data_IF_580320054127
#
_entry.id   IF_580320054127
#
_cell.length_a   1.000
_cell.length_b   1.000
_cell.length_c   1.000
_cell.angle_alpha   90.00
_cell.angle_beta   90.00
_cell.angle_gamma   90.00
#
_symmetry.space_group_name_H-M   'P 1'
#
loop_
_entity.id
_entity.type
_entity.pdbx_description
1 polymer ?
#
# COMPACT_ATOMS: atom_id res chain seq x y z
N UNK A 1 19.96 9.28 4.14
CA UNK A 1 19.09 9.04 3.21
C UNK A 1 18.26 8.12 4.29
N UNK A 2 17.45 7.45 4.02
CA UNK A 2 16.31 6.41 4.67
C UNK A 2 16.66 5.10 3.00
N UNK A 3 17.42 4.18 3.18
CA UNK A 3 17.53 3.39 2.11
C UNK A 3 16.03 2.07 2.26
N UNK A 4 15.54 2.22 0.79
CA UNK A 4 14.14 1.80 0.56
C UNK A 4 14.64 0.20 0.40
N UNK A 5 14.10 -0.71 1.36
CA UNK A 5 14.85 -2.37 1.14
C UNK A 5 13.96 -2.82 0.13
N UNK A 6 14.82 -3.99 -0.72
CA UNK A 6 14.67 -5.05 -1.76
C UNK A 6 13.34 -5.98 -1.07
N UNK A 7 12.13 -6.06 -1.24
CA UNK A 7 11.21 -6.68 -0.63
C UNK A 7 11.78 -8.43 -0.52
N UNK A 8 12.21 -8.79 0.79
CA UNK A 8 12.86 -10.21 1.02
C UNK A 8 12.11 -11.10 1.81
N UNK A 9 10.55 -10.29 2.01
CA UNK A 9 9.65 -11.29 3.05
C UNK A 9 9.53 -11.14 4.37
N UNK A 10 10.25 -10.24 5.04
CA UNK A 10 10.71 -9.45 6.55
C UNK A 10 9.47 -8.77 6.59
N UNK A 11 8.82 -8.77 7.59
CA UNK A 11 7.59 -7.61 7.83
C UNK A 11 8.47 -5.86 7.34
N UNK A 12 8.44 -5.31 6.41
CA UNK A 12 8.67 -4.15 6.52
C UNK A 12 8.29 -3.05 6.75
N UNK A 13 8.98 -2.22 8.27
CA UNK A 13 8.30 -1.26 9.15
C UNK A 13 9.03 0.15 8.03
N UNK A 14 8.68 1.33 7.88
CA UNK A 14 9.27 2.40 6.96
C UNK A 14 8.58 3.25 8.32
N UNK A 15 9.25 3.93 8.42
CA UNK A 15 9.45 5.46 9.50
C UNK A 15 9.34 6.33 8.17
N UNK A 16 8.21 7.09 8.38
CA UNK A 16 7.62 8.32 7.93
C UNK A 16 7.81 9.27 8.96
N UNK A 17 8.35 10.78 8.45
CA UNK A 17 7.63 12.12 8.80
C UNK A 17 6.26 12.92 8.71
N UNK A 18 5.24 13.07 9.31
CA UNK A 18 3.95 13.40 9.31
C UNK A 18 4.76 15.01 8.71
N UNK A 19 4.49 15.85 7.55
CA UNK A 19 4.61 16.58 7.17
C UNK A 19 3.75 18.06 8.18
N UNK A 20 3.24 17.85 8.03
CA UNK A 20 1.68 18.44 9.05
C UNK A 20 2.21 18.73 10.41
N UNK A 21 2.21 18.22 10.82
CA UNK A 21 2.80 17.28 12.08
C UNK A 21 4.27 17.87 12.73
N UNK A 22 5.14 17.50 11.64
CA UNK A 22 6.08 16.76 12.20
C UNK A 22 6.79 16.24 13.01
N UNK A 23 5.81 14.90 13.11
CA UNK A 23 5.92 13.64 14.06
C UNK A 23 6.51 12.23 13.06
N UNK A 24 7.16 11.99 14.04
CA UNK A 24 7.81 10.20 13.47
C UNK A 24 6.97 9.47 13.62
N UNK A 25 6.28 8.80 12.72
CA UNK A 25 5.46 7.69 12.94
C UNK A 25 5.84 6.45 12.25
N UNK A 26 5.67 4.84 12.69
CA UNK A 26 6.31 4.11 12.11
C UNK A 26 4.32 3.27 11.60
N UNK A 27 5.52 3.08 9.92
CA UNK A 27 4.18 1.90 9.07
C UNK A 27 4.41 0.94 8.55
N UNK A 28 3.80 -0.27 8.58
CA UNK A 28 3.98 -1.82 8.44
C UNK A 28 3.69 -1.98 6.82
N UNK A 29 4.46 -2.18 5.83
CA UNK A 29 3.87 -2.29 4.93
C UNK A 29 3.23 -3.40 4.66
N UNK A 30 1.76 -3.15 4.38
CA UNK A 30 0.45 -4.37 4.51
C UNK A 30 0.69 -4.47 3.00
N UNK A 31 0.96 -4.12 1.78
CA UNK A 31 0.89 -4.75 0.89
C UNK A 31 1.28 -3.65 -0.33
N UNK A 32 1.77 -4.50 -1.23
CA UNK A 32 2.59 -3.67 -2.83
C UNK A 32 1.71 -3.96 -4.18
N UNK A 33 1.40 -2.92 -4.60
CA UNK A 33 0.61 -3.28 -6.15
C UNK A 33 1.07 -2.59 -6.94
N UNK A 34 1.33 -3.05 -8.10
CA UNK A 34 1.84 -2.38 -9.84
C UNK A 34 0.26 -1.93 -10.24
N UNK A 35 0.46 -0.39 -10.43
CA UNK A 35 -0.77 0.01 -11.01
C UNK A 35 -0.05 0.82 -12.25
N UNK A 36 -0.46 0.31 -13.56
CA UNK A 36 0.14 1.41 -15.04
C UNK A 36 0.85 1.25 -15.00
N UNK A 37 1.89 0.38 -14.39
CA UNK A 37 3.50 0.09 -14.16
C UNK A 37 4.05 1.21 -13.30
N UNK A 38 3.42 1.87 -12.44
CA UNK A 38 4.08 2.44 -11.23
C UNK A 38 3.38 1.40 -9.94
N UNK A 39 4.62 1.89 -9.23
CA UNK A 39 4.34 0.83 -7.91
C UNK A 39 3.72 1.72 -6.64
N UNK A 40 2.87 1.01 -6.49
CA UNK A 40 2.33 2.10 -5.03
C UNK A 40 2.71 0.53 -3.61
N UNK A 41 2.54 1.54 -2.62
CA UNK A 41 2.91 0.59 -1.44
C UNK A 41 1.60 1.11 -0.57
N UNK A 42 0.98 -0.16 0.29
CA UNK A 42 -0.07 0.27 1.10
C UNK A 42 0.50 0.07 2.51
N UNK A 43 0.70 0.99 3.58
CA UNK A 43 1.20 1.43 4.64
C UNK A 43 -0.02 1.48 5.82
N UNK A 44 0.37 0.92 6.85
CA UNK A 44 -0.98 0.80 8.07
C UNK A 44 0.10 1.06 9.27
N UNK A 45 -0.35 1.96 9.97
CA UNK A 45 0.28 2.35 10.91
C UNK A 45 0.07 1.27 12.34
N UNK A 46 1.38 1.37 12.94
CA UNK A 46 1.57 0.63 13.93
C UNK A 46 0.63 0.82 15.23
N UNK A 47 0.85 2.20 15.22
CA UNK A 47 0.08 2.70 15.92
C UNK A 47 -1.04 2.95 16.16
N UNK A 48 -2.20 2.68 14.97
CA UNK A 48 -3.54 2.85 15.10
C UNK A 48 -3.93 2.50 13.03
N UNK A 49 -4.46 0.55 13.49
CA UNK A 49 -5.00 -0.15 12.55
C UNK A 49 -5.86 0.44 11.50
N UNK A 50 -6.52 1.52 12.19
CA UNK A 50 -7.30 1.61 10.70
C UNK A 50 -7.09 2.99 10.20
N UNK A 51 -5.62 3.43 10.53
CA UNK A 51 -4.64 4.39 9.22
C UNK A 51 -3.93 4.20 8.17
N UNK A 52 -4.76 3.98 7.20
CA UNK A 52 -4.28 3.43 6.10
C UNK A 52 -3.48 4.78 4.96
N UNK A 53 -2.24 4.05 4.76
CA UNK A 53 -1.31 5.52 3.45
C UNK A 53 -1.30 5.09 2.62
N UNK A 54 -1.59 5.25 1.42
CA UNK A 54 -1.17 4.84 -0.18
C UNK A 54 0.04 5.81 -0.70
N UNK A 55 1.23 5.47 -0.82
CA UNK A 55 2.41 5.96 -1.74
C UNK A 55 2.77 5.52 -2.56
N UNK A 56 3.22 6.17 -3.78
CA UNK A 56 3.97 6.00 -4.89
C UNK A 56 5.42 5.69 -4.86
N UNK A 57 5.80 4.97 -5.13
CA UNK A 57 7.43 4.47 -5.51
C UNK A 57 7.54 5.45 -6.98
N UNK A 58 8.71 6.34 -6.67
CA UNK A 58 9.40 6.80 -7.25
C UNK A 58 10.67 7.22 -7.15
N UNK A 59 11.48 5.92 -7.80
CA UNK A 59 12.92 5.54 -8.15
C UNK A 59 13.01 4.97 -6.48
N UNK A 60 14.01 5.42 -6.06
CA UNK A 60 14.64 5.04 -4.51
C UNK A 60 13.43 6.10 -3.38
N UNK A 61 12.74 6.74 -3.73
CA UNK A 61 11.59 7.55 -2.84
C UNK A 61 10.64 6.72 -2.40
N UNK A 62 9.59 7.54 -1.45
CA UNK A 62 8.28 6.95 -1.65
C UNK A 62 7.72 8.61 -1.91
N UNK A 63 6.55 8.65 -2.55
CA UNK A 63 5.76 10.36 -2.43
C UNK A 63 4.39 9.80 -2.72
N UNK A 64 3.58 10.78 -1.97
CA UNK A 64 2.47 10.87 -1.93
C UNK A 64 1.62 11.49 -2.72
N UNK A 65 0.53 10.42 -2.65
CA UNK A 65 -0.47 10.75 -4.13
C UNK A 65 -1.01 12.22 -4.00
N UNK A 66 -1.65 12.77 -4.89
CA UNK A 66 -2.84 13.85 -5.11
C UNK A 66 -3.81 13.00 -4.87
N UNK A 67 -4.65 14.18 -4.43
CA UNK A 67 -6.72 13.50 -4.24
C UNK A 67 -6.99 12.87 -5.30
N UNK A 68 -6.49 12.86 -6.53
CA UNK A 68 -7.19 12.40 -8.15
C UNK A 68 -6.80 11.16 -8.20
N UNK A 69 -5.09 10.97 -7.67
CA UNK A 69 -4.60 9.66 -7.97
C UNK A 69 -4.75 8.60 -6.70
N UNK A 70 -5.10 9.20 -5.55
CA UNK A 70 -5.45 8.44 -4.25
C UNK A 70 -6.93 7.60 -4.64
N UNK A 71 -8.03 8.34 -4.82
CA UNK A 71 -8.69 7.77 -5.22
C UNK A 71 -9.43 6.82 -6.41
N UNK A 72 -8.11 6.98 -7.40
CA UNK A 72 -7.89 6.08 -8.25
C UNK A 72 -7.48 4.86 -8.41
N UNK A 73 -6.85 5.22 -7.49
CA UNK A 73 -5.63 3.57 -6.93
C UNK A 73 -6.38 2.95 -5.76
N UNK A 74 -7.27 3.43 -5.06
CA UNK A 74 -8.12 3.15 -3.88
C UNK A 74 -9.29 2.20 -4.70
N UNK A 75 -9.87 2.41 -5.57
CA UNK A 75 -10.94 2.36 -6.51
C UNK A 75 -10.26 0.76 -7.03
N UNK A 76 -9.08 0.79 -7.85
CA UNK A 76 -8.48 -0.24 -8.27
C UNK A 76 -8.03 -1.37 -6.95
N UNK A 77 -7.41 -0.98 -5.88
CA UNK A 77 -7.61 -1.64 -4.69
C UNK A 77 -8.54 -2.72 -4.26
N UNK A 78 -9.72 -2.29 -4.22
CA UNK A 78 -10.87 -2.46 -4.15
C UNK A 78 -11.76 -3.40 -5.19
N UNK A 79 -11.26 -3.27 -6.59
CA UNK A 79 -11.28 -4.71 -8.16
C UNK A 79 -10.37 -5.71 -7.42
N UNK A 80 -9.14 -5.63 -6.91
CA UNK A 80 -8.20 -6.67 -7.16
C UNK A 80 -8.67 -7.59 -5.49
N UNK A 81 -9.13 -6.36 -4.92
CA UNK A 81 -9.57 -7.29 -3.33
C UNK A 81 -10.85 -8.41 -4.04
N UNK A 82 -11.84 -8.18 -4.29
CA UNK A 82 -13.04 -8.40 -5.26
C UNK A 82 -12.66 -9.58 -5.68
N UNK A 83 -11.33 -9.41 -6.86
CA UNK A 83 -11.42 -10.63 -7.87
C UNK A 83 -10.79 -11.74 -7.20
N UNK A 84 -10.10 -11.54 -6.42
CA UNK A 84 -9.67 -12.67 -5.20
C UNK A 84 -10.97 -13.46 -4.62
N UNK A 85 -11.60 -13.19 -4.67
CA UNK A 85 -13.18 -13.39 -3.81
C UNK A 85 -13.96 -14.81 -4.84
N UNK A 86 -13.55 -14.36 -6.08
CA UNK A 86 -14.26 -15.20 -7.14
C UNK A 86 -14.03 -16.42 -8.04
N UNK A 87 -13.11 -16.91 -7.22
CA UNK A 87 -12.44 -18.29 -7.41
C UNK A 87 -13.08 -19.23 -6.57
N UNK A 88 -13.98 -19.11 -5.56
CA UNK A 88 -14.79 -20.04 -4.63
C UNK A 88 -16.16 -20.80 -5.40
N UNK A 89 -16.38 -20.41 -6.86
CA UNK A 89 -17.33 -21.43 -7.49
C UNK A 89 -16.36 -22.92 -7.52
N UNK A 90 -16.62 -23.46 -6.62
CA UNK A 90 -16.75 -24.66 -6.57
C UNK A 90 -17.41 -25.34 -7.17
N UNK A 91 -17.42 -25.60 -8.38
CA UNK A 91 -18.99 -26.00 -9.30
C UNK A 91 -19.45 -27.37 -8.96
N UNK A 92 -20.54 -27.47 -9.70
CA UNK A 92 -21.91 -28.82 -9.01
C UNK A 92 -21.26 -30.28 -9.08
N UNK A 93 -20.81 -30.74 -7.59
CA UNK A 93 -21.03 -32.20 -7.69
C UNK A 93 -22.25 -32.57 -8.45
N UNK A 94 -22.82 -33.36 -9.19
CA UNK A 94 -23.68 -34.35 -9.78
C UNK A 94 -23.97 -35.63 -8.67
#
# INVERSE_FOLDING_TARGET
MPEIPEANGEVQTIELVNEKTGEEENYVVHDVVEIEGETYYVLQAEADEERVLILRREGESLVTLDDDEHDRVVEQLEEFEEEDDLDDDGGPER
#
